data_IF_596900192801
#
_entry.id   IF_596900192801
#
_cell.length_a   1.000
_cell.length_b   1.000
_cell.length_c   1.000
_cell.angle_alpha   90.00
_cell.angle_beta   90.00
_cell.angle_gamma   90.00
#
_symmetry.space_group_name_H-M   'P 1'
#
loop_
_entity.id
_entity.type
_entity.pdbx_description
1 polymer ?
#
# COMPACT_ATOMS: atom_id res chain seq x y z
N UNK A 1 -14.80 3.84 -14.18
CA UNK A 1 -14.90 3.22 -13.45
C UNK A 1 -15.79 2.36 -13.47
N UNK A 2 -15.63 1.07 -14.54
CA UNK A 2 -16.69 -0.21 -15.00
C UNK A 2 -17.41 -0.58 -13.68
N UNK A 3 -17.08 -1.43 -12.65
CA UNK A 3 -17.89 -2.15 -11.47
C UNK A 3 -18.54 -0.96 -10.29
N UNK A 4 -17.87 0.54 -10.10
CA UNK A 4 -18.50 1.20 -9.45
C UNK A 4 -19.59 2.38 -9.95
N UNK A 5 -19.08 2.73 -11.45
CA UNK A 5 -20.01 3.60 -12.20
C UNK A 5 -21.21 3.20 -12.85
N UNK A 6 -20.60 2.46 -13.89
CA UNK A 6 -21.44 1.31 -14.78
C UNK A 6 -22.24 0.67 -14.27
N UNK A 7 -22.00 -0.70 -13.46
CA UNK A 7 -22.39 -1.64 -12.75
C UNK A 7 -23.43 -1.23 -11.02
N UNK A 8 -22.88 0.25 -10.71
CA UNK A 8 -23.37 0.64 -9.43
C UNK A 8 -22.80 0.40 -8.02
N UNK A 9 -21.66 -1.04 -7.82
CA UNK A 9 -21.69 -1.64 -7.35
C UNK A 9 -21.12 -0.92 -5.90
N UNK A 10 -21.46 -0.90 -5.01
CA UNK A 10 -21.27 -0.04 -4.10
C UNK A 10 -19.44 -0.37 -3.24
N UNK A 11 -18.84 0.87 -2.54
CA UNK A 11 -17.29 1.19 -1.83
C UNK A 11 -18.38 0.69 -0.24
N UNK A 12 -17.32 -0.33 0.16
CA UNK A 12 -17.16 -0.27 1.62
C UNK A 12 -15.94 0.15 2.36
N UNK A 13 -16.24 1.48 2.60
CA UNK A 13 -15.29 1.85 3.66
C UNK A 13 -15.04 0.99 4.32
N UNK A 14 -13.68 0.91 5.07
CA UNK A 14 -13.12 0.17 6.25
C UNK A 14 -12.50 1.44 7.04
N UNK A 15 -12.66 2.66 7.19
CA UNK A 15 -11.85 4.22 7.73
C UNK A 15 -12.47 4.15 9.42
N UNK A 16 -13.26 3.22 9.55
CA UNK A 16 -13.79 2.99 10.82
C UNK A 16 -13.07 2.01 11.98
N UNK A 17 -11.93 0.76 11.15
CA UNK A 17 -11.21 0.42 11.55
C UNK A 17 -9.67 0.31 11.09
N UNK A 18 -9.41 1.26 10.24
CA UNK A 18 -7.82 1.95 9.32
C UNK A 18 -7.98 3.53 9.40
N UNK A 19 -7.28 4.28 10.20
CA UNK A 19 -7.73 5.89 10.20
C UNK A 19 -6.91 6.09 9.10
N UNK A 20 -5.97 5.34 8.80
CA UNK A 20 -5.13 5.99 7.69
C UNK A 20 -5.66 6.16 6.28
N UNK A 21 -5.82 7.56 5.41
CA UNK A 21 -6.36 7.56 4.42
C UNK A 21 -5.03 8.60 3.37
N UNK A 22 -4.11 8.67 3.97
CA UNK A 22 -3.17 9.12 3.10
C UNK A 22 -1.48 9.06 3.52
N UNK A 23 -0.70 9.39 2.38
CA UNK A 23 0.41 8.96 2.67
C UNK A 23 1.13 10.19 1.39
N UNK A 24 2.67 10.39 1.83
CA UNK A 24 3.47 11.20 1.35
C UNK A 24 4.52 10.39 1.24
N UNK A 25 4.95 9.68 -0.18
CA UNK A 25 5.84 9.30 -0.63
C UNK A 25 7.10 9.73 -1.29
N UNK A 26 8.73 9.31 -0.96
CA UNK A 26 10.12 9.67 -1.72
C UNK A 26 10.65 8.54 -1.90
N UNK A 27 12.08 8.86 -2.89
CA UNK A 27 12.93 8.44 -3.27
C UNK A 27 14.21 8.93 -2.61
N UNK A 28 14.90 7.97 -1.77
CA UNK A 28 16.18 8.49 -1.48
C UNK A 28 17.23 8.01 -1.95
N UNK A 29 18.54 8.24 -2.15
CA UNK A 29 19.66 7.25 -2.55
C UNK A 29 19.93 6.49 -1.46
N UNK A 30 21.23 6.02 -1.92
CA UNK A 30 22.49 5.22 -1.06
C UNK A 30 23.32 6.17 -0.86
N UNK A 31 23.88 6.64 0.03
CA UNK A 31 25.22 6.98 0.29
C UNK A 31 26.09 6.74 -0.40
N UNK A 32 26.44 5.33 -0.41
CA UNK A 32 27.63 4.58 -0.87
C UNK A 32 26.91 3.55 -1.57
N UNK A 33 27.67 2.81 -2.89
CA UNK A 33 27.02 1.62 -3.59
C UNK A 33 27.38 0.62 -2.79
N UNK A 34 27.68 0.28 -1.85
CA UNK A 34 28.64 -0.67 -0.50
C UNK A 34 27.29 -0.60 0.65
N UNK A 35 26.37 0.74 0.83
CA UNK A 35 25.52 0.32 1.83
C UNK A 35 24.81 -0.81 1.90
N UNK A 36 24.49 -1.22 2.72
CA UNK A 36 23.65 -3.02 3.14
C UNK A 36 22.05 -2.38 2.86
N UNK A 37 21.82 -2.92 1.87
CA UNK A 37 20.16 -3.17 1.65
C UNK A 37 19.63 -4.05 2.71
N UNK A 38 18.96 -3.59 3.50
CA UNK A 38 17.49 -4.39 4.24
C UNK A 38 16.78 -5.98 3.73
N UNK A 39 17.37 -6.78 3.97
CA UNK A 39 16.05 -8.01 3.95
C UNK A 39 14.60 -7.89 3.80
N UNK A 40 14.56 -7.11 4.83
CA UNK A 40 13.47 -6.58 5.04
C UNK A 40 12.84 -5.61 5.25
N UNK A 41 11.49 -5.22 4.55
CA UNK A 41 10.88 -3.69 5.00
C UNK A 41 10.75 -2.92 6.25
N UNK A 42 11.29 -2.13 6.60
CA UNK A 42 11.40 -1.35 7.69
C UNK A 42 10.04 -0.81 7.98
N UNK A 43 9.19 -1.08 9.05
CA UNK A 43 7.72 -0.15 9.30
C UNK A 43 8.77 0.23 10.81
N UNK A 44 8.35 1.76 10.60
CA UNK A 44 8.49 2.54 12.00
C UNK A 44 7.45 3.43 12.45
N UNK A 45 6.92 2.96 13.55
CA UNK A 45 5.78 3.45 13.86
C UNK A 45 6.26 5.12 14.16
N UNK A 46 4.97 5.75 13.97
CA UNK A 46 5.03 6.97 14.62
C UNK A 46 3.77 7.45 15.27
N UNK A 47 3.88 9.21 15.93
CA UNK A 47 2.74 9.46 16.49
C UNK A 47 1.43 9.58 15.92
N UNK A 48 1.35 9.36 13.95
CA UNK A 48 -0.26 9.53 13.59
C UNK A 48 -0.08 8.93 12.51
N UNK A 49 0.48 8.13 12.26
CA UNK A 49 0.91 6.59 11.64
C UNK A 49 2.58 6.14 11.32
N UNK A 50 2.58 5.59 10.58
CA UNK A 50 3.98 5.07 10.42
C UNK A 50 4.62 5.20 9.00
N UNK A 51 5.67 4.90 9.20
CA UNK A 51 6.79 5.21 7.87
C UNK A 51 7.32 3.95 7.37
N UNK A 52 7.44 3.24 5.89
CA UNK A 52 7.96 2.11 5.67
C UNK A 52 9.17 2.82 4.91
N UNK A 53 9.75 1.83 4.91
CA UNK A 53 11.76 1.74 4.60
C UNK A 53 11.76 0.31 3.34
N UNK A 54 12.20 0.74 2.34
CA UNK A 54 11.83 -0.49 1.18
C UNK A 54 13.17 -0.63 0.87
N UNK A 55 14.24 -1.02 0.54
CA UNK A 55 15.70 -0.72 0.36
C UNK A 55 15.39 -1.40 -0.73
N UNK A 56 15.78 -0.64 -2.39
CA UNK A 56 15.76 -1.79 -3.43
C UNK A 56 17.46 -1.38 -4.34
N UNK A 57 17.86 -2.26 -4.83
CA UNK A 57 19.40 -2.34 -5.34
C UNK A 57 20.13 -1.29 -5.61
N UNK A 58 19.13 0.03 -6.12
CA UNK A 58 19.31 1.48 -6.99
C UNK A 58 19.14 2.27 -5.36
N UNK A 59 18.06 2.42 -4.81
CA UNK A 59 17.41 3.45 -3.75
C UNK A 59 16.52 2.89 -2.87
N UNK A 60 16.24 3.65 -1.74
CA UNK A 60 15.11 3.44 -1.28
C UNK A 60 14.05 3.91 -0.85
N UNK A 61 12.86 3.25 -0.95
CA UNK A 61 11.39 4.18 -1.45
C UNK A 61 10.89 4.19 0.20
N UNK A 62 11.09 5.58 0.82
CA UNK A 62 10.58 5.51 1.90
C UNK A 62 9.34 6.14 1.94
N UNK A 63 8.46 6.13 2.45
CA UNK A 63 7.02 6.69 2.75
C UNK A 63 6.27 7.04 4.78
N UNK A 64 5.92 8.00 4.46
CA UNK A 64 5.19 8.15 5.88
C UNK A 64 3.30 7.83 5.21
N UNK A 65 2.50 6.79 5.94
CA UNK A 65 1.52 6.79 5.55
C UNK A 65 0.53 7.58 7.22
N UNK A 66 -0.01 8.51 6.99
CA UNK A 66 -0.79 8.84 8.11
C UNK A 66 -2.20 9.11 7.43
N UNK A 67 -3.36 9.38 9.07
CA UNK A 67 -4.48 9.78 8.74
C UNK A 67 -4.84 11.26 9.26
N UNK A 68 -5.52 11.79 7.97
CA UNK A 68 -5.80 12.72 7.65
C UNK A 68 -6.76 14.08 9.10
N UNK A 69 -7.25 12.78 9.67
CA UNK A 69 -7.80 13.16 10.92
C UNK A 69 -6.93 13.70 12.21
N UNK A 70 -5.70 13.40 12.23
CA UNK A 70 -4.64 13.10 13.36
C UNK A 70 -4.17 14.29 12.80
N UNK A 71 -2.96 14.61 11.64
CA UNK A 71 -2.39 14.94 11.31
C UNK A 71 -2.66 15.90 10.04
N UNK A 72 -1.97 16.97 9.94
CA UNK A 72 -1.90 17.89 8.51
C UNK A 72 -0.74 17.44 7.45
N UNK A 73 -0.49 17.20 6.28
CA UNK A 73 0.08 17.00 5.42
C UNK A 73 1.38 17.28 6.08
N UNK A 74 1.23 18.96 5.96
CA UNK A 74 2.40 19.29 6.48
C UNK A 74 3.43 19.16 7.41
N UNK A 75 2.96 18.91 8.58
CA UNK A 75 3.45 18.44 9.57
C UNK A 75 3.69 16.41 9.61
N UNK A 76 3.19 16.38 8.46
CA UNK A 76 3.37 14.48 8.15
C UNK A 76 4.64 14.67 6.87
N UNK A 77 4.87 15.54 6.26
CA UNK A 77 5.87 15.84 5.68
C UNK A 77 7.30 16.47 6.64
N UNK A 78 7.41 17.22 7.64
CA UNK A 78 8.06 17.20 8.25
C UNK A 78 8.69 15.91 9.31
N UNK A 79 7.69 15.58 9.38
CA UNK A 79 8.09 14.02 10.13
C UNK A 79 9.00 12.83 9.47
N UNK A 80 8.50 12.99 7.79
CA UNK A 80 9.37 12.09 6.80
C UNK A 80 10.24 13.08 6.91
N UNK A 81 10.80 14.32 6.52
CA UNK A 81 11.81 14.78 6.11
C UNK A 81 12.80 14.73 7.43
N UNK A 82 12.55 14.30 8.83
CA UNK A 82 13.46 14.45 10.04
C UNK A 82 13.64 12.75 9.95
N UNK A 83 13.21 12.12 9.85
CA UNK A 83 13.64 10.30 9.20
C UNK A 83 14.30 10.34 8.15
N UNK A 84 14.36 10.89 7.07
CA UNK A 84 15.23 10.83 5.83
C UNK A 84 16.43 11.29 6.51
N UNK A 85 16.42 12.88 7.26
CA UNK A 85 17.51 13.16 7.51
C UNK A 85 18.66 12.30 8.04
N UNK A 86 18.20 12.01 9.16
CA UNK A 86 18.61 11.14 10.10
C UNK A 86 19.48 9.99 9.31
N UNK A 87 19.03 9.99 7.88
CA UNK A 87 19.75 8.35 7.13
C UNK A 87 20.46 9.14 6.16
N UNK A 88 20.45 10.22 5.90
CA UNK A 88 21.14 10.44 4.55
C UNK A 88 21.80 11.98 4.89
N UNK A 89 21.46 12.04 5.90
CA UNK A 89 22.27 13.83 6.03
C UNK A 89 20.99 14.89 5.38
N UNK A 90 21.29 16.51 6.04
CA UNK A 90 20.54 17.30 5.04
C UNK A 90 20.75 17.94 4.22
N UNK A 91 21.91 17.71 3.61
CA UNK A 91 22.55 17.81 2.30
C UNK A 91 21.36 17.26 1.27
N UNK A 92 21.22 15.94 1.33
CA UNK A 92 20.76 14.86 0.24
C UNK A 92 19.16 14.58 0.68
N UNK A 93 18.64 15.28 1.79
CA UNK A 93 16.76 15.17 2.38
C UNK A 93 16.34 16.56 1.36
N UNK A 94 16.94 17.51 1.50
CA UNK A 94 16.68 18.77 0.80
C UNK A 94 16.20 18.77 -1.13
N UNK A 95 17.17 17.37 -1.37
CA UNK A 95 16.57 17.70 -2.44
C UNK A 95 16.02 16.48 -3.20
N UNK A 96 15.48 15.10 -2.23
CA UNK A 96 14.45 14.47 -2.54
C UNK A 96 12.95 14.92 -2.73
N UNK A 97 12.38 14.66 -3.50
CA UNK A 97 11.37 14.91 -4.21
C UNK A 97 10.13 13.87 -3.13
N UNK A 98 8.99 14.96 -2.42
CA UNK A 98 7.77 14.18 -1.58
C UNK A 98 6.82 14.47 -2.44
N UNK A 99 5.90 13.41 -2.34
CA UNK A 99 4.51 13.24 -3.43
C UNK A 99 3.32 12.56 -2.28
N UNK A 100 2.74 13.64 -2.16
CA UNK A 100 1.53 13.70 -1.27
C UNK A 100 0.65 12.52 -2.37
N UNK A 101 -0.42 11.62 -1.21
CA UNK A 101 -0.91 10.70 -2.15
C UNK A 101 -2.54 10.57 -1.39
N UNK A 102 -3.45 10.61 -1.33
CA UNK A 102 -4.45 10.43 -0.95
C UNK A 102 -5.10 9.33 -0.94
N UNK A 103 -6.08 8.65 -0.37
CA UNK A 103 -6.40 7.48 -0.87
C UNK A 103 -7.90 6.98 0.36
N UNK A 104 -8.84 6.23 -0.75
CA UNK A 104 -9.60 5.74 0.58
C UNK A 104 -9.48 4.51 1.47
N UNK A 105 -9.32 3.64 2.34
CA UNK A 105 -9.34 2.65 2.60
C UNK A 105 -10.73 1.74 2.35
N UNK A 106 -10.31 0.93 1.57
CA UNK A 106 -11.78 -0.09 1.97
C UNK A 106 -11.88 -0.59 0.28
N UNK A 107 -12.99 -1.44 0.30
CA UNK A 107 -12.92 -2.59 -0.89
C UNK A 107 -14.05 -2.30 -1.66
N UNK A 108 -14.50 -2.94 -2.27
CA UNK A 108 -15.85 -3.12 -3.45
C UNK A 108 -16.55 -4.16 -2.61
N UNK A 109 -18.15 -4.02 -2.52
CA UNK A 109 -19.06 -5.02 -2.42
C UNK A 109 -18.34 -6.76 -2.88
N UNK A 110 -18.61 -6.36 -4.10
CA UNK A 110 -18.32 -7.59 -5.16
C UNK A 110 -16.86 -7.35 -5.95
N UNK A 111 -15.69 -8.70 -6.47
CA UNK A 111 -14.84 -8.29 -7.56
C UNK A 111 -15.33 -8.20 -8.84
N UNK A 112 -15.98 -9.07 -8.71
CA UNK A 112 -16.50 -9.92 -10.26
C UNK A 112 -17.98 -9.92 -10.57
N UNK A 113 -18.76 -9.08 -11.43
CA UNK A 113 -19.38 -8.56 -11.57
C UNK A 113 -20.36 -9.16 -13.33
N UNK A 114 -20.80 -10.31 -13.88
CA UNK A 114 -21.20 -10.48 -15.29
C UNK A 114 -20.03 -10.42 -16.01
N UNK A 115 -19.36 -10.23 -16.70
CA UNK A 115 -18.48 -10.42 -17.66
C UNK A 115 -17.02 -8.98 -17.02
N UNK A 116 -17.58 -8.68 -15.93
CA UNK A 116 -16.50 -7.62 -15.57
C UNK A 116 -15.41 -7.94 -14.50
N UNK A 117 -14.42 -8.13 -14.52
CA UNK A 117 -13.64 -8.44 -12.69
C UNK A 117 -12.98 -6.83 -12.42
N UNK A 118 -13.27 -6.89 -11.15
CA UNK A 118 -11.96 -5.31 -10.59
C UNK A 118 -10.50 -6.18 -10.18
N UNK A 119 -9.52 -5.48 -10.83
CA UNK A 119 -7.84 -5.75 -10.44
C UNK A 119 -7.23 -4.63 -9.73
N UNK A 120 -6.55 -4.78 -8.90
CA UNK A 120 -5.57 -3.75 -7.78
C UNK A 120 -6.72 -3.06 -7.39
N UNK A 121 -6.41 -1.46 -7.54
CA UNK A 121 -7.30 -0.05 -7.00
C UNK A 121 -8.81 -0.18 -7.61
N UNK A 122 -8.89 -0.85 -8.59
CA UNK A 122 -10.44 -0.75 -9.04
C UNK A 122 -11.34 -1.77 -8.21
N UNK A 123 -10.54 -2.43 -7.63
CA UNK A 123 -10.96 -3.46 -6.63
C UNK A 123 -11.52 -2.88 -5.01
N UNK A 124 -10.28 -2.37 -4.54
CA UNK A 124 -10.56 -2.26 -3.18
C UNK A 124 -8.48 -1.66 -3.16
N UNK A 125 -8.32 -0.64 -2.30
CA UNK A 125 -6.91 0.07 -1.65
C UNK A 125 -6.98 -0.08 -0.26
N UNK A 126 -6.48 -1.05 0.80
CA UNK A 126 -5.66 -0.81 1.97
C UNK A 126 -4.41 -0.11 2.12
N UNK A 127 -4.00 0.56 3.26
CA UNK A 127 -2.58 0.57 4.10
C UNK A 127 -1.81 -0.44 3.80
N UNK A 128 -0.62 -0.89 3.32
CA UNK A 128 0.27 -1.62 3.68
C UNK A 128 0.90 -2.37 5.05
N UNK A 129 0.31 -2.21 5.74
CA UNK A 129 0.18 -2.54 7.14
C UNK A 129 0.68 -3.65 7.62
N UNK A 130 0.43 -5.15 6.78
CA UNK A 130 1.13 -6.27 6.30
C UNK A 130 1.80 -6.54 5.22
N UNK A 131 2.90 -7.16 5.27
CA UNK A 131 3.50 -7.76 4.04
C UNK A 131 2.96 -9.02 4.01
N UNK A 132 1.26 -9.25 3.67
CA UNK A 132 1.28 -10.49 3.28
C UNK A 132 0.61 -10.15 1.22
N UNK A 133 1.86 -10.33 0.78
CA UNK A 133 1.59 -10.34 -1.20
C UNK A 133 0.59 -10.90 -1.32
N UNK A 134 -0.71 -11.24 -0.40
CA UNK A 134 -1.73 -12.32 -0.81
C UNK A 134 -2.89 -11.72 -0.93
N UNK A 135 -3.71 -10.29 -1.02
CA UNK A 135 -4.77 -9.66 -1.18
C UNK A 135 -4.96 -9.54 -2.90
N UNK A 136 -4.18 -9.40 -3.77
CA UNK A 136 -4.02 -9.45 -5.16
C UNK A 136 -4.24 -10.62 -6.40
N UNK A 137 -3.10 -11.35 -5.06
CA UNK A 137 -2.95 -12.62 -5.79
C UNK A 137 -4.37 -13.42 -5.71
N UNK A 138 -5.38 -13.09 -4.78
CA UNK A 138 -6.30 -14.04 -4.92
C UNK A 138 -7.58 -13.93 -5.61
N UNK A 139 -7.92 -12.81 -6.20
CA UNK A 139 -8.87 -12.96 -7.04
C UNK A 139 -7.77 -13.26 -8.28
N UNK A 140 -6.92 -13.22 -9.24
CA UNK A 140 -6.09 -14.10 -10.50
C UNK A 140 -6.73 -15.53 -10.25
N UNK A 141 -6.36 -15.92 -8.80
CA UNK A 141 -6.40 -17.43 -8.86
C UNK A 141 -7.60 -17.96 -8.85
N UNK A 142 -8.69 -16.95 -8.48
CA UNK A 142 -10.00 -17.55 -8.41
C UNK A 142 -10.91 -17.44 -9.71
N UNK A 143 -10.43 -16.95 -10.88
CA UNK A 143 -10.52 -16.52 -12.02
C UNK A 143 -9.55 -17.96 -12.85
N UNK A 144 -8.90 -18.76 -12.70
CA UNK A 144 -8.43 -19.90 -13.47
C UNK A 144 -9.11 -20.83 -12.41
N UNK A 145 -9.49 -20.84 -11.69
CA UNK A 145 -10.29 -21.40 -10.97
C UNK A 145 -11.79 -21.89 -11.09
N UNK A 146 -12.60 -20.74 -11.61
CA UNK A 146 -14.08 -20.70 -11.93
C UNK A 146 -14.18 -21.31 -13.90
N UNK A 147 -13.26 -21.04 -14.27
CA UNK A 147 -13.38 -21.34 -15.28
C UNK A 147 -12.89 -22.81 -15.91
N UNK A 148 -12.99 -23.52 -15.00
CA UNK A 148 -12.84 -25.31 -14.79
C UNK A 148 -15.02 -25.42 -14.46
N UNK A 149 -15.27 -26.66 -14.83
CA UNK A 149 -16.83 -26.91 -14.52
C UNK A 149 -16.50 -27.90 -13.17
N UNK A 150 -17.87 -27.84 -12.58
CA UNK A 150 -18.35 -28.96 -11.70
C UNK A 150 -17.72 -30.21 -11.72
N UNK A 151 -17.29 -30.94 -10.79
CA UNK A 151 -17.37 -32.17 -10.11
C UNK A 151 -16.65 -32.29 -8.86
N UNK A 152 -17.01 -32.12 -7.29
CA UNK A 152 -16.54 -33.66 -6.87
C UNK A 152 -15.46 -33.20 -5.92
N UNK A 153 -16.07 -33.40 -4.36
CA UNK A 153 -14.89 -33.98 -3.29
C UNK A 153 -14.11 -35.08 -3.67
N UNK A 154 -13.12 -35.01 -2.98
CA UNK A 154 -12.16 -35.87 -2.26
C UNK A 154 -11.13 -35.43 -1.48
N UNK A 155 -11.09 -35.88 0.19
CA UNK A 155 -9.77 -35.42 0.59
C UNK A 155 -8.54 -35.90 1.07
N UNK A 156 -7.90 -35.22 1.50
CA UNK A 156 -7.07 -36.16 2.62
C UNK A 156 -5.88 -34.90 3.05
N UNK A 157 -5.70 -35.27 4.61
CA UNK A 157 -4.46 -34.66 4.83
C UNK A 157 -3.20 -35.45 4.58
N UNK A 158 -2.08 -34.56 4.44
CA UNK A 158 -0.65 -35.01 5.33
C UNK A 158 0.19 -33.71 5.36
#
# INVERSE_FOLDING_TARGET
MLLGEHYGIPFKSIRDTLFNDSAIASQVPYLSASDSIASSTISTAQKHGWIWDIGLPSRRGIGHVYSSRYTDADNAEVTLYKHIEKLVGSKIAKKVKMRRISFSPGHRQKFWHHNCVAIGMAAGFIEPWKHRPRFSRTSAKYDCGATSSKQKSYGYCI
#
